data_IF_571058531108
#
_entry.id   IF_571058531108
#
_cell.length_a   1.000
_cell.length_b   1.000
_cell.length_c   1.000
_cell.angle_alpha   90.00
_cell.angle_beta   90.00
_cell.angle_gamma   90.00
#
_symmetry.space_group_name_H-M   'P 1'
#
loop_
_entity.id
_entity.type
_entity.pdbx_description
1 polymer ?
#
# COMPACT_ATOMS: atom_id res chain seq x y z
N UNK A 1 8.49 46.97 -53.54
CA UNK A 1 9.07 46.33 -52.83
C UNK A 1 8.13 46.33 -51.65
N UNK A 2 7.68 45.15 -51.26
CA UNK A 2 6.86 45.28 -50.13
C UNK A 2 5.75 43.73 -49.84
N UNK A 3 6.77 43.31 -48.94
CA UNK A 3 6.50 41.84 -48.33
C UNK A 3 5.17 42.14 -47.19
N UNK A 4 4.14 41.11 -47.57
CA UNK A 4 3.44 41.23 -46.45
C UNK A 4 3.61 40.91 -44.78
N UNK A 5 3.04 41.21 -44.10
CA UNK A 5 3.26 41.30 -42.50
C UNK A 5 2.05 40.45 -41.89
N UNK A 6 1.55 39.24 -42.41
CA UNK A 6 0.59 38.44 -42.14
C UNK A 6 1.27 36.91 -41.73
N UNK A 7 2.44 36.97 -42.01
CA UNK A 7 3.71 35.48 -42.04
C UNK A 7 4.17 35.54 -40.53
N UNK A 8 4.41 36.48 -40.41
CA UNK A 8 5.22 36.46 -39.07
C UNK A 8 4.09 36.74 -37.86
N UNK A 9 2.70 37.08 -38.36
CA UNK A 9 1.78 36.79 -36.57
C UNK A 9 1.72 35.92 -36.70
N UNK A 10 1.37 35.25 -37.38
CA UNK A 10 1.29 33.10 -37.73
C UNK A 10 1.81 32.53 -37.22
N UNK A 11 3.28 33.13 -37.56
CA UNK A 11 4.60 32.27 -36.78
C UNK A 11 4.32 32.21 -35.27
N UNK A 12 4.40 33.93 -34.89
CA UNK A 12 4.31 34.02 -33.27
C UNK A 12 3.04 33.29 -32.68
N UNK A 13 1.94 32.89 -33.16
CA UNK A 13 0.63 32.36 -32.54
C UNK A 13 1.03 31.04 -32.60
N UNK A 14 1.44 30.29 -33.83
CA UNK A 14 2.47 28.80 -33.57
C UNK A 14 3.01 28.37 -32.45
N UNK A 15 3.97 29.40 -31.99
CA UNK A 15 4.59 29.17 -31.11
C UNK A 15 4.25 29.47 -29.61
N UNK A 16 2.94 30.50 -29.96
CA UNK A 16 2.45 30.35 -28.41
C UNK A 16 1.52 29.30 -28.61
N UNK A 17 1.26 28.76 -29.46
CA UNK A 17 0.08 27.36 -28.90
C UNK A 17 0.95 26.38 -28.85
N UNK A 18 2.22 26.01 -29.07
CA UNK A 18 3.48 25.06 -29.12
C UNK A 18 3.64 25.03 -27.18
N UNK A 19 4.07 26.31 -26.46
CA UNK A 19 4.13 25.95 -25.26
C UNK A 19 3.07 25.90 -24.08
N UNK A 20 1.98 25.71 -24.27
CA UNK A 20 1.00 26.09 -23.67
C UNK A 20 0.59 24.73 -22.91
N UNK A 21 0.79 23.58 -23.43
CA UNK A 21 0.64 22.06 -23.20
C UNK A 21 1.76 21.21 -21.57
N UNK A 22 2.82 21.92 -21.64
CA UNK A 22 4.13 21.96 -21.02
C UNK A 22 3.43 22.14 -19.58
N UNK A 23 2.59 23.20 -19.38
CA UNK A 23 2.82 23.62 -17.61
C UNK A 23 1.42 23.26 -17.01
N UNK A 24 0.68 22.03 -17.06
CA UNK A 24 -0.43 21.38 -16.35
C UNK A 24 0.01 20.36 -15.91
N UNK A 25 1.23 19.34 -16.75
CA UNK A 25 2.07 18.21 -15.86
C UNK A 25 3.18 18.53 -14.78
N UNK A 26 3.45 19.84 -14.88
CA UNK A 26 4.36 19.52 -13.41
C UNK A 26 3.45 20.40 -12.12
N UNK A 27 2.04 20.93 -12.39
CA UNK A 27 1.59 21.78 -11.47
C UNK A 27 1.14 20.52 -9.95
N UNK A 28 0.89 19.22 -10.15
CA UNK A 28 1.02 18.45 -9.32
C UNK A 28 2.12 18.27 -8.75
N UNK A 29 3.20 18.53 -8.88
CA UNK A 29 4.29 17.41 -8.07
C UNK A 29 5.12 19.17 -7.83
N UNK A 30 4.89 20.35 -8.45
CA UNK A 30 5.90 21.46 -8.34
C UNK A 30 5.85 21.73 -6.51
N UNK A 31 4.22 21.30 -5.88
CA UNK A 31 3.93 21.81 -4.64
C UNK A 31 4.52 20.51 -3.73
N UNK A 32 5.11 19.33 -4.20
CA UNK A 32 5.63 18.28 -3.09
C UNK A 32 7.44 18.49 -3.42
N UNK A 33 7.81 20.09 -3.19
CA UNK A 33 9.21 20.39 -3.15
C UNK A 33 9.43 20.85 -1.17
N UNK A 34 10.15 20.20 -1.20
CA UNK A 34 10.74 21.25 0.71
C UNK A 34 10.29 19.79 1.33
N UNK A 35 10.43 20.46 2.66
CA UNK A 35 10.64 19.47 4.04
C UNK A 35 8.87 18.81 3.91
N UNK A 36 9.57 17.43 4.57
CA UNK A 36 7.97 16.71 5.28
C UNK A 36 7.88 17.40 6.30
N UNK A 37 6.61 17.67 6.30
CA UNK A 37 6.41 18.17 7.86
C UNK A 37 6.69 17.37 9.17
N UNK A 38 6.84 17.92 10.27
CA UNK A 38 7.85 17.21 10.98
C UNK A 38 8.60 15.88 11.07
N UNK A 39 8.93 15.34 9.94
CA UNK A 39 10.44 14.92 9.26
C UNK A 39 11.49 15.83 8.52
N UNK A 40 12.58 15.88 9.64
CA UNK A 40 13.86 16.56 8.92
C UNK A 40 14.21 16.04 7.43
N UNK A 41 13.45 15.31 6.44
CA UNK A 41 14.17 14.95 4.97
C UNK A 41 13.34 15.82 4.04
N UNK A 42 13.80 15.91 3.09
CA UNK A 42 13.40 16.99 1.88
C UNK A 42 12.85 15.46 0.92
N UNK A 43 11.74 15.78 0.40
CA UNK A 43 10.76 14.53 -0.41
C UNK A 43 12.19 14.37 -1.64
N UNK A 44 12.54 15.22 -2.28
CA UNK A 44 13.83 14.91 -3.23
C UNK A 44 14.64 13.61 -3.02
N UNK A 45 14.52 13.70 -1.66
CA UNK A 45 15.88 12.84 -0.87
C UNK A 45 15.47 11.42 -0.59
N UNK A 46 14.11 11.36 -0.22
CA UNK A 46 13.42 10.42 0.25
C UNK A 46 12.74 9.86 -1.38
N UNK A 47 12.41 10.06 -1.89
CA UNK A 47 12.33 9.94 -3.45
C UNK A 47 13.40 9.46 -4.56
N UNK A 48 14.49 10.09 -3.96
CA UNK A 48 16.05 9.06 -4.97
C UNK A 48 16.33 8.07 -3.98
N UNK A 49 16.42 8.54 -2.94
CA UNK A 49 16.54 6.82 -1.68
C UNK A 49 15.35 5.79 -2.74
N UNK A 50 14.22 5.87 -2.14
CA UNK A 50 13.39 5.02 -2.47
C UNK A 50 13.16 4.37 -4.45
N UNK A 51 13.35 5.23 -4.94
CA UNK A 51 13.11 4.89 -6.50
C UNK A 51 14.21 4.38 -6.95
N UNK A 52 15.44 4.73 -6.47
CA UNK A 52 16.94 4.52 -6.84
C UNK A 52 17.86 3.16 -5.78
N UNK A 53 17.47 3.14 -4.58
CA UNK A 53 18.15 2.45 -4.10
C UNK A 53 17.27 1.00 -3.16
N UNK A 54 16.18 1.39 -2.69
CA UNK A 54 15.42 0.77 -1.78
C UNK A 54 14.36 -0.46 -2.92
N UNK A 55 13.38 0.53 -4.08
CA UNK A 55 12.57 -0.41 -4.40
C UNK A 55 12.85 -1.32 -5.32
N UNK A 56 14.02 -1.34 -6.55
CA UNK A 56 14.77 -2.63 -7.39
C UNK A 56 14.94 -3.74 -5.89
N UNK A 57 15.45 -3.29 -5.46
CA UNK A 57 15.32 -4.57 -4.37
C UNK A 57 14.17 -4.97 -3.61
N UNK A 58 13.56 -4.61 -3.22
CA UNK A 58 12.21 -4.61 -2.51
C UNK A 58 11.63 -5.06 -3.44
N UNK A 59 11.24 -4.92 -5.09
CA UNK A 59 10.39 -5.29 -6.41
C UNK A 59 11.06 -7.15 -5.91
N UNK A 60 12.36 -7.03 -6.08
CA UNK A 60 12.65 -8.42 -6.34
C UNK A 60 12.90 -9.47 -5.31
N UNK A 61 12.40 -8.84 -3.54
CA UNK A 61 12.17 -9.52 -2.62
C UNK A 61 10.79 -10.33 -2.92
N UNK A 62 9.86 -9.12 -3.30
CA UNK A 62 8.24 -9.09 -3.13
C UNK A 62 7.96 -10.31 -3.99
N UNK A 63 8.85 -11.03 -4.80
CA UNK A 63 8.43 -11.78 -5.80
C UNK A 63 9.05 -13.14 -5.62
N UNK A 64 9.84 -13.60 -4.18
CA UNK A 64 10.09 -14.51 -3.90
C UNK A 64 8.94 -15.18 -3.05
N UNK A 65 9.37 -16.45 -2.86
CA UNK A 65 8.05 -17.46 -2.60
C UNK A 65 7.14 -17.08 -0.85
N UNK A 66 8.29 -16.79 -0.49
CA UNK A 66 8.39 -16.41 1.34
C UNK A 66 7.31 -15.22 1.59
N UNK A 67 8.10 -14.21 0.33
CA UNK A 67 7.21 -12.78 0.67
C UNK A 67 5.57 -12.82 -0.35
N UNK A 68 5.24 -13.65 -1.10
CA UNK A 68 4.48 -13.89 -2.31
C UNK A 68 3.17 -14.47 -1.93
N UNK A 69 3.20 -15.07 -1.19
CA UNK A 69 1.83 -15.90 -0.86
C UNK A 69 1.76 -15.89 0.77
N UNK A 70 0.51 -14.74 0.73
CA UNK A 70 -0.30 -14.56 1.62
C UNK A 70 -1.54 -15.69 2.31
N UNK A 71 -1.46 -16.04 3.50
CA UNK A 71 -2.21 -16.82 3.86
C UNK A 71 -3.34 -15.76 4.26
N UNK A 72 -4.86 -15.39 4.37
CA UNK A 72 -5.88 -14.70 4.60
C UNK A 72 -7.00 -15.75 4.50
N UNK A 73 -8.14 -15.40 5.70
CA UNK A 73 -9.54 -15.81 5.35
C UNK A 73 -10.47 -14.70 4.82
N UNK A 74 -10.79 -14.57 3.75
CA UNK A 74 -11.64 -13.08 2.69
C UNK A 74 -13.23 -14.03 2.83
N UNK A 75 -13.70 -14.78 3.47
CA UNK A 75 -15.30 -15.52 4.11
C UNK A 75 -15.48 -15.20 4.79
N UNK A 76 -14.93 -14.47 6.16
CA UNK A 76 -15.29 -14.21 7.88
C UNK A 76 -16.61 -12.65 6.99
N UNK A 77 -17.54 -12.98 7.88
CA UNK A 77 -18.65 -12.06 7.83
C UNK A 77 -18.54 -10.96 8.58
N UNK A 78 -18.86 -9.85 8.36
CA UNK A 78 -18.97 -8.35 9.19
C UNK A 78 -19.85 -8.99 10.19
N UNK A 79 -19.10 -8.14 11.39
CA UNK A 79 -19.82 -8.30 12.53
C UNK A 79 -20.81 -6.95 12.71
N UNK A 80 -20.63 -6.20 12.44
CA UNK A 80 -20.69 -4.88 12.37
C UNK A 80 -22.25 -4.44 11.80
N UNK A 81 -21.94 -4.56 10.66
CA UNK A 81 -23.61 -4.50 9.15
C UNK A 81 -23.83 -5.62 8.54
N UNK A 82 -24.46 -5.70 7.93
CA UNK A 82 -25.03 -6.78 6.28
C UNK A 82 -23.96 -5.93 5.12
N UNK A 83 -23.17 -7.06 4.88
CA UNK A 83 -22.43 -6.80 3.72
C UNK A 83 -23.44 -6.27 2.56
N UNK A 84 -22.81 -5.38 2.08
CA UNK A 84 -23.84 -4.60 0.89
C UNK A 84 -23.11 -4.86 -0.19
N UNK A 85 -21.73 -5.56 -0.22
CA UNK A 85 -20.76 -5.24 -1.17
C UNK A 85 -21.31 -6.07 -2.84
N UNK A 86 -21.28 -4.90 -3.74
CA UNK A 86 -21.28 -5.13 -5.30
C UNK A 86 -19.91 -5.10 -6.12
N UNK A 87 -19.34 -6.49 -6.31
CA UNK A 87 -18.34 -6.01 -7.04
C UNK A 87 -18.32 -5.46 -8.23
N UNK A 88 -18.32 -4.28 -8.63
CA UNK A 88 -18.61 -3.54 -9.78
C UNK A 88 -17.96 -3.55 -11.03
N UNK A 89 -16.64 -4.31 -10.55
CA UNK A 89 -16.34 -5.36 -12.30
C UNK A 89 -16.11 -6.46 -12.02
N UNK A 90 -15.78 -7.30 -13.28
CA UNK A 90 -15.54 -8.83 -13.34
C UNK A 90 -14.33 -8.91 -12.86
N UNK A 91 -13.07 -8.50 -12.65
CA UNK A 91 -11.72 -8.30 -12.28
C UNK A 91 -11.66 -8.04 -10.31
N UNK A 92 -12.91 -7.72 -9.69
CA UNK A 92 -12.27 -7.54 -8.48
C UNK A 92 -12.45 -8.85 -7.51
N UNK A 93 -12.97 -10.00 -7.79
CA UNK A 93 -12.18 -11.20 -7.40
C UNK A 93 -11.22 -11.74 -6.64
N UNK A 94 -10.84 -11.72 -5.76
CA UNK A 94 -9.32 -12.17 -5.38
C UNK A 94 -9.51 -13.47 -5.60
N UNK A 95 -8.34 -14.05 -6.67
CA UNK A 95 -7.94 -15.68 -6.63
C UNK A 95 -7.25 -16.52 -5.51
N UNK A 96 -7.84 -17.18 -4.68
CA UNK A 96 -7.42 -18.06 -4.18
C UNK A 96 -6.42 -19.18 -4.90
N UNK A 97 -5.07 -19.29 -4.24
CA UNK A 97 -4.31 -20.32 -4.99
C UNK A 97 -5.02 -21.90 -4.61
N UNK A 98 -4.38 -22.58 -5.61
CA UNK A 98 -4.45 -24.65 -5.40
C UNK A 98 -3.91 -24.85 -4.67
N UNK A 99 -4.30 -26.17 -4.19
CA UNK A 99 -3.54 -27.46 -3.44
C UNK A 99 -2.01 -26.94 -3.68
N UNK A 100 -1.74 -27.40 -5.30
CA UNK A 100 -0.48 -27.57 -5.96
C UNK A 100 0.39 -26.30 -5.78
N UNK A 101 -0.28 -25.07 -5.95
CA UNK A 101 0.68 -23.79 -6.43
C UNK A 101 1.51 -22.93 -5.38
N UNK A 102 1.11 -23.91 -3.97
CA UNK A 102 1.50 -23.21 -2.66
C UNK A 102 2.99 -24.35 -2.51
N UNK A 103 4.41 -23.47 -2.33
CA UNK A 103 5.43 -24.34 -2.06
C UNK A 103 4.82 -24.93 -0.27
N UNK A 104 5.76 -26.41 -0.49
CA UNK A 104 5.53 -27.26 1.15
C UNK A 104 5.84 -26.83 1.68
N UNK A 105 7.03 -26.01 2.01
CA UNK A 105 8.04 -24.97 2.77
C UNK A 105 6.94 -23.74 3.45
N UNK A 106 6.06 -23.45 2.37
CA UNK A 106 5.14 -22.15 3.01
C UNK A 106 3.78 -22.62 3.38
N UNK A 107 3.47 -23.98 3.64
CA UNK A 107 2.04 -24.33 3.72
C UNK A 107 2.04 -24.84 5.42
N UNK A 108 3.19 -24.09 6.09
CA UNK A 108 2.82 -24.22 7.77
C UNK A 108 2.93 -25.94 8.44
N UNK A 109 2.77 -26.61 7.53
CA UNK A 109 2.48 -28.23 7.73
C UNK A 109 3.11 -29.19 6.81
N UNK A 110 4.65 -29.46 7.41
CA UNK A 110 5.22 -30.25 7.33
C UNK A 110 4.89 -30.56 8.91
N UNK A 111 4.06 -31.44 9.28
CA UNK A 111 4.14 -32.31 10.49
C UNK A 111 5.16 -32.44 10.95
N UNK A 112 5.40 -31.41 12.04
CA UNK A 112 6.94 -31.56 13.22
C UNK A 112 6.03 -33.04 13.98
N UNK A 113 6.34 -33.93 13.35
CA UNK A 113 7.24 -35.39 13.75
C UNK A 113 8.10 -35.03 13.91
N UNK A 114 7.99 -34.39 14.87
CA UNK A 114 9.88 -34.83 15.89
C UNK A 114 9.72 -36.12 16.11
N UNK A 115 9.65 -37.25 15.34
CA UNK A 115 11.05 -38.49 15.46
C UNK A 115 12.09 -37.42 16.30
N UNK A 116 11.75 -38.18 17.70
CA UNK A 116 12.83 -37.63 18.11
C UNK A 116 14.22 -38.04 17.63
N UNK A 117 15.67 -37.69 18.32
CA UNK A 117 16.79 -37.86 17.29
C UNK A 117 16.99 -37.46 15.66
N UNK A 118 16.44 -35.90 15.49
CA UNK A 118 17.48 -35.32 14.51
C UNK A 118 17.89 -34.18 15.14
N UNK A 119 19.15 -34.33 15.55
CA UNK A 119 20.00 -33.60 16.12
C UNK A 119 19.89 -32.33 14.38
N UNK A 120 19.44 -30.95 15.02
CA UNK A 120 19.05 -29.52 14.71
C UNK A 120 20.56 -29.33 13.73
N UNK A 121 21.24 -29.77 13.01
CA UNK A 121 22.40 -29.05 11.99
C UNK A 121 22.20 -27.55 11.47
N UNK A 122 22.47 -26.76 12.02
CA UNK A 122 22.18 -25.05 12.09
C UNK A 122 22.68 -24.72 10.96
N UNK A 123 21.70 -24.88 9.99
CA UNK A 123 21.83 -24.35 8.72
C UNK A 123 21.07 -22.98 8.72
N UNK A 124 20.95 -22.34 9.59
CA UNK A 124 20.55 -20.84 10.06
C UNK A 124 22.09 -19.76 8.88
N UNK A 125 22.31 -20.64 8.27
CA UNK A 125 22.77 -19.34 6.63
C UNK A 125 21.66 -18.45 6.37
N UNK A 126 21.56 -17.04 7.05
CA UNK A 126 22.03 -16.20 6.40
C UNK A 126 21.55 -14.70 7.21
N UNK A 127 21.62 -14.60 8.57
CA UNK A 127 21.71 -13.47 9.08
C UNK A 127 22.66 -12.95 9.80
N UNK A 128 24.06 -13.58 9.75
CA UNK A 128 24.61 -13.87 10.71
C UNK A 128 26.07 -12.94 10.40
N UNK A 129 25.59 -11.79 10.84
CA UNK A 129 26.77 -10.60 10.90
C UNK A 129 27.29 -10.54 12.88
N UNK A 130 26.17 -11.26 13.46
CA UNK A 130 26.32 -11.14 15.07
C UNK A 130 27.74 -11.86 15.51
N UNK A 131 28.44 -12.00 16.25
CA UNK A 131 29.44 -12.34 16.68
C UNK A 131 28.49 -13.38 18.14
N UNK A 132 28.29 -14.34 17.35
CA UNK A 132 27.68 -15.44 18.12
C UNK A 132 28.36 -16.21 19.25
N UNK A 133 29.82 -15.80 19.66
CA UNK A 133 30.43 -16.42 20.79
C UNK A 133 29.79 -15.53 22.19
N UNK A 134 28.50 -17.49 22.40
CA UNK A 134 27.92 -16.82 24.05
C UNK A 134 28.89 -17.56 24.79
N UNK A 135 29.37 -16.93 25.92
CA UNK A 135 30.11 -17.76 26.99
C UNK A 135 29.03 -19.17 27.76
N UNK A 136 29.81 -19.46 28.37
CA UNK A 136 29.46 -20.82 28.97
C UNK A 136 28.42 -20.23 30.09
N UNK A 137 28.30 -19.45 30.66
CA UNK A 137 27.66 -18.97 31.85
C UNK A 137 26.40 -18.36 31.07
N UNK A 138 26.26 -17.79 29.63
CA UNK A 138 25.03 -17.02 28.95
C UNK A 138 24.66 -17.84 28.15
N UNK A 139 25.17 -19.78 28.09
CA UNK A 139 24.45 -20.74 28.01
C UNK A 139 23.51 -21.05 29.01
N UNK A 140 23.80 -21.69 30.21
CA UNK A 140 23.02 -22.16 31.19
C UNK A 140 22.22 -20.73 31.28
N UNK A 141 22.09 -19.68 31.26
CA UNK A 141 21.15 -18.18 31.52
C UNK A 141 20.25 -18.93 30.51
N UNK A 142 20.74 -18.82 29.37
CA UNK A 142 19.40 -18.74 27.69
C UNK A 142 18.87 -19.94 28.16
N UNK A 143 19.50 -21.43 28.56
CA UNK A 143 18.52 -22.65 29.06
C UNK A 143 17.70 -22.47 29.72
N UNK A 144 17.84 -21.89 30.68
CA UNK A 144 17.17 -21.09 31.93
C UNK A 144 15.87 -20.40 31.71
N UNK A 145 15.70 -19.36 30.50
CA UNK A 145 15.15 -18.26 30.23
C UNK A 145 14.03 -19.21 29.27
N UNK A 146 14.97 -19.71 28.48
CA UNK A 146 13.79 -20.91 27.69
C UNK A 146 13.03 -21.65 28.65
N UNK A 147 13.38 -22.40 29.78
CA UNK A 147 12.73 -23.04 30.65
C UNK A 147 11.29 -22.12 31.45
N UNK A 148 12.13 -20.88 31.63
CA UNK A 148 10.92 -19.95 32.33
C UNK A 148 10.27 -19.35 31.26
N UNK A 149 10.05 -19.20 30.01
CA UNK A 149 9.58 -18.64 28.91
C UNK A 149 8.34 -20.05 28.60
N UNK A 150 8.78 -20.96 28.42
CA UNK A 150 7.91 -22.29 28.11
C UNK A 150 6.93 -22.52 29.50
N UNK A 151 7.66 -22.21 30.77
CA UNK A 151 6.64 -22.39 31.82
C UNK A 151 5.41 -21.64 31.93
N UNK A 152 5.73 -20.20 31.24
CA UNK A 152 4.75 -19.12 31.40
C UNK A 152 3.91 -19.73 30.04
N UNK A 153 2.59 -19.05 29.56
CA UNK A 153 1.69 -18.76 28.88
C UNK A 153 2.37 -18.29 27.33
N UNK A 154 2.76 -19.21 26.68
CA UNK A 154 3.57 -19.03 25.48
C UNK A 154 2.65 -18.22 24.51
N UNK A 155 2.51 -16.74 24.07
CA UNK A 155 1.42 -15.76 23.52
C UNK A 155 1.76 -16.79 21.69
N UNK A 156 2.54 -17.72 21.73
CA UNK A 156 2.58 -18.37 20.50
C UNK A 156 1.37 -19.24 20.17
N UNK A 157 0.18 -18.95 20.88
CA UNK A 157 -1.39 -19.06 20.26
C UNK A 157 -0.81 -18.76 18.78
N UNK A 158 -0.73 -19.73 17.86
CA UNK A 158 -0.99 -19.63 16.77
C UNK A 158 -2.81 -19.72 16.72
N UNK A 159 -2.91 -18.55 15.70
CA UNK A 159 -4.99 -18.01 15.61
C UNK A 159 -5.09 -19.33 15.02
N UNK A 160 -5.30 -20.51 15.86
CA UNK A 160 -5.72 -22.12 15.02
C UNK A 160 -7.53 -21.61 14.57
N UNK A 161 -8.05 -20.32 15.08
CA UNK A 161 -9.35 -19.53 14.53
C UNK A 161 -9.17 -19.19 13.13
N UNK A 162 -8.40 -20.20 12.14
CA UNK A 162 -8.63 -19.43 10.83
C UNK A 162 -8.79 -20.81 9.76
N UNK A 163 -9.84 -21.45 10.34
CA UNK A 163 -11.10 -22.16 9.72
C UNK A 163 -11.53 -21.43 8.51
N UNK A 164 -10.89 -21.99 7.35
CA UNK A 164 -11.39 -20.89 5.89
C UNK A 164 -10.36 -20.23 5.79
N UNK A 165 -9.21 -19.40 6.34
CA UNK A 165 -7.82 -19.07 5.75
C UNK A 165 -7.59 -20.14 4.22
N UNK A 166 -6.84 -19.00 3.77
CA UNK A 166 -6.66 -19.47 1.84
C UNK A 166 -5.48 -19.14 1.92
N UNK A 167 -4.31 -19.76 1.02
CA UNK A 167 -3.84 -18.88 0.48
C UNK A 167 -3.68 -18.09 -0.85
N UNK A 168 -3.11 -16.91 -1.06
CA UNK A 168 -3.48 -15.97 -2.29
C UNK A 168 -2.03 -15.96 -2.60
N UNK A 169 -1.59 -15.62 -3.89
CA UNK A 169 -0.66 -15.37 -5.00
C UNK A 169 -0.35 -13.93 -4.66
N UNK A 170 0.01 -12.81 -4.14
CA UNK A 170 -0.06 -11.39 -4.09
C UNK A 170 0.52 -11.32 -6.11
N UNK A 171 1.21 -12.19 -6.43
CA UNK A 171 1.48 -11.70 -8.15
C UNK A 171 0.37 -11.73 -9.18
N UNK A 172 -0.73 -12.81 -8.57
CA UNK A 172 -1.76 -13.00 -9.65
C UNK A 172 -3.06 -11.85 -8.78
N UNK A 173 -2.90 -11.40 -7.82
CA UNK A 173 -3.89 -10.09 -7.14
C UNK A 173 -3.56 -9.22 -6.62
N UNK A 174 -2.52 -8.21 -7.49
CA UNK A 174 -2.01 -6.64 -7.61
C UNK A 174 -3.49 -6.09 -7.43
N UNK A 175 -2.87 -5.10 -6.31
CA UNK A 175 -3.57 -3.85 -5.77
C UNK A 175 -3.98 -3.00 -7.37
N UNK A 176 -4.92 -2.40 -7.55
CA UNK A 176 -5.59 -1.82 -8.53
C UNK A 176 -7.27 -1.85 -8.56
N UNK A 177 -7.37 -0.59 -9.32
CA UNK A 177 -8.80 -0.34 -9.59
C UNK A 177 -9.98 -1.43 -9.65
N UNK A 178 -10.75 -2.01 -8.68
CA UNK A 178 -11.91 -2.71 -8.58
C UNK A 178 -12.91 -2.20 -8.97
N UNK A 179 -12.94 -1.27 -9.08
CA UNK A 179 -14.59 -0.24 -9.07
C UNK A 179 -15.47 -0.01 -7.70
N UNK A 180 -14.58 -0.74 -6.62
CA UNK A 180 -15.05 -0.13 -5.21
C UNK A 180 -15.28 1.59 -4.66
N UNK A 181 -16.73 1.65 -3.94
CA UNK A 181 -16.55 3.05 -4.20
C UNK A 181 -18.55 3.35 -3.89
N UNK A 182 -18.50 4.71 -3.27
CA UNK A 182 -20.19 4.93 -2.90
C UNK A 182 -20.23 4.87 -1.31
N UNK A 183 -20.99 4.34 -1.08
CA UNK A 183 -21.81 4.53 1.01
C UNK A 183 -21.24 3.89 1.22
N UNK A 184 -20.92 2.26 0.61
CA UNK A 184 -20.33 1.02 1.02
C UNK A 184 -18.44 1.28 1.71
N UNK A 185 -18.05 1.74 0.54
CA UNK A 185 -16.64 2.38 0.87
C UNK A 185 -16.64 3.93 1.68
N UNK A 186 -17.46 4.37 1.77
CA UNK A 186 -17.56 5.58 2.78
C UNK A 186 -17.60 5.06 4.12
N UNK A 187 -18.26 4.31 4.55
CA UNK A 187 -19.01 3.73 5.68
C UNK A 187 -17.43 2.74 6.23
N UNK A 188 -16.67 2.31 5.16
CA UNK A 188 -15.49 1.97 5.70
C UNK A 188 -14.48 2.40 6.29
N UNK A 189 -14.60 3.75 5.67
CA UNK A 189 -13.26 4.34 5.59
C UNK A 189 -13.53 5.06 6.92
N UNK A 190 -14.67 5.90 6.62
CA UNK A 190 -15.45 6.13 8.25
C UNK A 190 -15.06 5.69 9.39
N UNK A 191 -15.64 4.43 9.53
CA UNK A 191 -15.40 3.40 10.45
C UNK A 191 -13.91 3.53 11.00
N UNK A 192 -12.96 3.41 9.97
CA UNK A 192 -11.36 3.38 10.22
C UNK A 192 -11.33 4.64 10.88
N UNK A 193 -11.80 5.63 10.71
CA UNK A 193 -11.20 6.82 10.64
C UNK A 193 -11.64 7.55 12.15
N UNK A 194 -12.66 7.02 12.78
CA UNK A 194 -13.19 6.82 13.93
C UNK A 194 -13.19 6.55 14.68
N UNK A 195 -12.43 4.92 15.03
CA UNK A 195 -11.72 4.40 15.97
C UNK A 195 -10.82 5.22 16.45
N UNK A 196 -10.39 6.49 16.20
CA UNK A 196 -9.07 7.18 16.92
C UNK A 196 -9.88 8.15 17.81
N UNK A 197 -10.07 6.80 18.98
CA UNK A 197 -10.76 7.45 20.21
C UNK A 197 -9.90 8.57 20.87
N UNK A 198 -8.56 9.43 20.27
CA UNK A 198 -7.86 10.51 20.81
C UNK A 198 -8.54 11.13 20.25
N UNK A 199 -9.30 11.60 19.74
CA UNK A 199 -10.27 12.59 18.87
C UNK A 199 -10.38 13.67 19.70
N UNK A 200 -10.24 14.68 19.66
CA UNK A 200 -11.11 15.64 20.56
C UNK A 200 -12.69 15.68 20.17
N UNK A 201 -13.24 15.91 21.35
CA UNK A 201 -14.54 15.08 21.56
C UNK A 201 -15.37 16.28 20.63
N UNK A 202 -14.93 17.27 20.34
CA UNK A 202 -15.95 19.13 19.25
C UNK A 202 -15.91 18.19 17.85
N UNK A 203 -15.12 17.40 17.56
CA UNK A 203 -15.04 16.85 15.93
C UNK A 203 -15.73 15.88 15.61
N UNK A 204 -16.89 15.74 15.10
CA UNK A 204 -17.71 14.19 14.67
C UNK A 204 -17.29 13.82 13.53
N UNK A 205 -16.60 14.98 12.70
CA UNK A 205 -16.45 14.42 11.06
C UNK A 205 -14.78 13.76 11.30
N UNK A 206 -14.98 12.00 10.05
CA UNK A 206 -14.14 11.85 9.76
C UNK A 206 -12.86 12.35 9.38
N UNK A 207 -13.52 13.48 8.28
CA UNK A 207 -12.79 14.86 8.01
C UNK A 207 -11.96 15.84 8.48
N UNK A 208 -10.49 15.56 8.84
CA UNK A 208 -9.76 16.76 9.63
C UNK A 208 -9.09 17.32 8.47
N UNK A 209 -9.49 18.90 8.59
CA UNK A 209 -8.32 19.72 8.06
C UNK A 209 -6.64 19.96 8.65
N UNK A 210 -6.28 20.20 7.81
CA UNK A 210 -4.51 20.29 7.86
C UNK A 210 -4.55 21.16 8.97
N UNK A 211 -4.96 22.51 8.74
CA UNK A 211 -4.71 23.56 10.46
C UNK A 211 -5.38 22.55 11.57
N UNK A 212 -6.41 22.31 11.62
CA UNK A 212 -6.90 21.54 12.90
C UNK A 212 -6.00 20.49 13.37
N UNK A 213 -5.65 19.70 12.29
CA UNK A 213 -4.62 18.19 12.49
C UNK A 213 -3.71 18.72 13.13
N UNK A 214 -2.68 19.79 13.12
CA UNK A 214 -1.52 20.28 13.42
C UNK A 214 -1.77 21.08 15.24
N UNK A 215 -2.92 21.03 15.14
CA UNK A 215 -3.47 21.82 16.52
C UNK A 215 -3.93 20.29 17.82
N UNK A 216 -3.46 18.91 17.09
CA UNK A 216 -3.91 17.69 17.74
C UNK A 216 -2.92 17.33 18.92
N UNK A 217 -2.99 16.37 19.66
CA UNK A 217 -1.72 15.78 20.04
C UNK A 217 -1.14 14.86 19.52
N UNK A 218 0.15 15.06 19.42
CA UNK A 218 1.29 13.93 18.75
C UNK A 218 0.30 12.40 18.12
N UNK A 219 -0.15 11.72 19.69
CA UNK A 219 -0.37 10.23 18.94
C UNK A 219 -1.65 10.54 17.99
N UNK A 220 -2.86 11.65 18.26
CA UNK A 220 -3.68 11.88 17.34
C UNK A 220 -3.17 11.79 15.96
N UNK A 221 -2.18 12.85 15.95
CA UNK A 221 -1.73 13.23 14.26
C UNK A 221 -0.92 11.85 14.04
N UNK A 222 -0.38 10.87 14.65
CA UNK A 222 0.55 10.51 13.98
C UNK A 222 -0.43 8.81 13.38
N UNK A 223 -1.45 8.45 14.15
CA UNK A 223 -2.39 7.80 13.68
C UNK A 223 -3.09 8.28 12.73
N UNK A 224 -3.64 9.58 12.52
CA UNK A 224 -4.80 9.67 11.45
C UNK A 224 -3.68 10.39 10.46
N UNK A 225 -2.67 10.42 9.84
CA UNK A 225 -1.67 10.57 8.88
C UNK A 225 -1.27 9.25 8.80
N UNK A 226 -0.94 8.34 9.34
CA UNK A 226 -0.78 6.73 9.37
C UNK A 226 -1.98 6.17 8.40
N UNK A 227 -2.99 6.34 8.48
CA UNK A 227 -4.23 6.22 8.03
C UNK A 227 -4.81 6.99 7.12
N UNK A 228 -4.28 7.92 6.76
CA UNK A 228 -4.50 8.90 5.49
C UNK A 228 -3.12 8.52 4.54
N UNK A 229 -2.04 8.54 5.19
CA UNK A 229 -1.31 8.07 3.83
C UNK A 229 -1.32 6.83 3.35
N UNK A 230 -2.05 5.52 4.39
CA UNK A 230 -2.37 4.21 3.50
C UNK A 230 -3.61 4.60 2.69
N UNK A 231 -4.48 5.42 3.02
CA UNK A 231 -5.69 5.64 2.39
C UNK A 231 -5.28 6.29 0.82
N UNK A 232 -4.38 7.12 0.82
CA UNK A 232 -3.57 7.97 -0.37
C UNK A 232 -2.65 7.04 -1.35
N UNK A 233 -1.98 5.94 -0.74
CA UNK A 233 -1.52 4.85 -1.13
C UNK A 233 -1.91 4.13 -1.81
N UNK A 234 -3.31 3.75 -1.51
CA UNK A 234 -4.64 2.75 -2.00
C UNK A 234 -5.06 3.47 -3.45
N UNK A 235 -5.33 5.16 -2.87
CA UNK A 235 -5.91 5.53 -4.06
C UNK A 235 -4.67 6.00 -5.02
N UNK A 236 -3.49 5.67 -4.63
CA UNK A 236 -2.69 6.51 -6.13
C UNK A 236 -2.45 5.37 -6.95
N UNK A 237 -2.54 3.99 -6.25
CA UNK A 237 -2.43 2.10 -6.89
C UNK A 237 -3.73 2.52 -7.67
N UNK A 238 -5.16 2.64 -7.49
CA UNK A 238 -5.81 2.37 -8.24
C UNK A 238 -5.63 3.64 -9.64
N UNK A 239 -5.01 4.60 -9.60
CA UNK A 239 -5.10 5.89 -10.28
C UNK A 239 -4.16 5.54 -11.24
N UNK A 240 -3.10 5.03 -10.70
CA UNK A 240 -1.80 4.18 -11.64
C UNK A 240 -2.08 2.80 -12.27
N UNK A 241 -3.28 2.24 -11.52
CA UNK A 241 -3.06 1.16 -11.86
C UNK A 241 -4.56 0.61 -12.45
N UNK A 242 -5.43 1.93 -13.29
CA UNK A 242 -6.87 1.56 -13.68
C UNK A 242 -7.09 1.34 -15.03
N UNK A 243 -8.34 0.56 -15.03
CA UNK A 243 -8.91 -0.24 -15.86
C UNK A 243 -9.43 1.48 -17.17
N UNK A 244 -8.58 0.97 -18.31
CA UNK A 244 -8.85 2.63 -18.95
C UNK A 244 -9.92 1.76 -20.06
N UNK A 245 -9.81 0.85 -20.79
CA UNK A 245 -11.20 0.28 -21.57
C UNK A 245 -11.06 -1.29 -21.28
N UNK A 246 -12.62 -1.38 -20.63
CA UNK A 246 -13.02 -2.86 -20.94
C UNK A 246 -13.54 -3.41 -22.47
N UNK A 247 -12.83 -4.21 -23.13
CA UNK A 247 -12.70 -4.35 -24.58
C UNK A 247 -14.54 -5.31 -24.40
N UNK A 248 -15.05 -4.53 -24.84
CA UNK A 248 -16.47 -5.84 -25.38
C UNK A 248 -15.80 -6.10 -25.98
N UNK A 249 -15.65 -7.56 -26.33
CA UNK A 249 -15.33 -8.26 -27.97
C UNK A 249 -15.09 -7.91 -29.03
N UNK A 250 -13.88 -7.58 -29.22
CA UNK A 250 -13.37 -8.05 -30.89
C UNK A 250 -11.73 -8.03 -30.42
N UNK A 251 -11.06 -7.03 -29.58
CA UNK A 251 -9.90 -7.09 -29.22
C UNK A 251 -8.93 -8.55 -29.26
N UNK A 252 -8.41 -8.85 -30.11
CA UNK A 252 -7.63 -10.02 -30.04
C UNK A 252 -6.57 -10.07 -28.99
N UNK A 253 -5.91 -9.19 -28.49
CA UNK A 253 -4.81 -9.13 -28.01
C UNK A 253 -4.64 -8.89 -26.39
N UNK A 254 -5.64 -8.61 -26.04
CA UNK A 254 -5.80 -9.03 -24.37
C UNK A 254 -6.94 -9.25 -23.42
N UNK A 255 -7.79 -10.23 -23.29
CA UNK A 255 -9.41 -10.61 -22.84
C UNK A 255 -9.07 -10.33 -21.15
N UNK A 256 -8.26 -9.67 -20.51
CA UNK A 256 -8.24 -9.13 -19.74
C UNK A 256 -8.18 -7.14 -19.16
N UNK A 257 -8.45 -7.04 -20.56
CA UNK A 257 -8.99 -5.47 -20.66
C UNK A 257 -7.79 -4.71 -20.34
N UNK A 258 -7.24 -3.42 -20.46
CA UNK A 258 -6.42 -2.40 -20.91
C UNK A 258 -5.90 -1.48 -19.50
N UNK A 259 -5.18 -1.67 -18.75
CA UNK A 259 -4.72 -1.55 -17.49
C UNK A 259 -3.39 -0.36 -17.95
N UNK A 260 -3.77 0.89 -17.08
CA UNK A 260 -2.49 1.90 -17.26
C UNK A 260 -3.09 3.18 -16.38
N UNK A 261 -2.16 4.37 -16.36
CA UNK A 261 -2.19 5.14 -15.06
C UNK A 261 -3.46 5.96 -16.36
N UNK A 262 -4.52 6.24 -15.02
CA UNK A 262 -5.41 7.67 -15.48
C UNK A 262 -5.51 8.78 -14.73
N UNK A 263 -4.23 10.17 -15.32
CA UNK A 263 -4.20 11.02 -15.01
C UNK A 263 -5.52 12.24 -14.52
N UNK A 264 -6.41 11.98 -15.08
CA UNK A 264 -7.84 12.62 -14.73
C UNK A 264 -8.44 12.11 -13.41
N UNK A 265 -8.09 10.87 -13.03
CA UNK A 265 -8.53 9.95 -11.55
C UNK A 265 -7.95 10.41 -10.82
N UNK A 266 -6.45 10.56 -11.20
CA UNK A 266 -5.28 11.40 -10.09
C UNK A 266 -5.75 12.66 -9.95
N UNK A 267 -5.56 13.29 -10.72
CA UNK A 267 -6.25 15.32 -10.69
C UNK A 267 -7.16 15.07 -10.17
N UNK A 268 -8.18 14.82 -10.48
CA UNK A 268 -9.56 14.77 -9.46
C UNK A 268 -9.16 14.46 -7.87
N UNK A 269 -8.77 13.58 -7.51
CA UNK A 269 -7.79 13.15 -6.01
C UNK A 269 -7.24 13.73 -5.41
N UNK A 270 -5.94 14.51 -6.00
CA UNK A 270 -5.07 14.92 -5.35
C UNK A 270 -4.86 16.46 -5.95
N UNK A 271 -5.11 16.93 -7.34
CA UNK A 271 -4.85 18.53 -7.60
C UNK A 271 -5.76 19.57 -6.56
N UNK A 272 -4.86 20.36 -6.37
CA UNK A 272 -5.11 21.34 -5.26
C UNK A 272 -6.42 22.05 -6.03
N UNK A 273 -6.81 22.17 -7.31
CA UNK A 273 -8.12 22.93 -7.37
C UNK A 273 -9.07 22.15 -7.44
N UNK A 274 -9.44 20.70 -7.15
CA UNK A 274 -10.52 20.00 -7.06
C UNK A 274 -10.70 19.76 -5.79
N UNK A 275 -8.85 19.79 -4.82
CA UNK A 275 -9.20 19.40 -3.21
C UNK A 275 -9.05 20.36 -2.48
N UNK A 276 -9.63 22.02 -3.05
CA UNK A 276 -9.26 22.95 -1.74
C UNK A 276 -8.10 23.08 -0.80
N UNK A 277 -6.95 22.72 -2.05
CA UNK A 277 -5.73 22.83 -1.56
C UNK A 277 -5.21 21.60 -0.87
N UNK A 278 -5.57 20.29 -0.40
CA UNK A 278 -5.66 19.69 0.95
C UNK A 278 -4.92 18.46 -0.40
N UNK A 279 -5.19 18.21 -1.11
CA UNK A 279 -4.69 16.88 -2.49
C UNK A 279 -3.31 16.69 -2.14
N UNK A 280 -2.14 17.93 -2.19
CA UNK A 280 -0.84 17.89 -1.93
C UNK A 280 -0.55 17.48 -0.13
N UNK A 281 -1.29 18.07 0.81
CA UNK A 281 -1.19 17.58 1.85
C UNK A 281 -1.33 16.29 2.48
N UNK A 282 -2.08 15.64 1.77
CA UNK A 282 -2.77 14.15 1.69
C UNK A 282 -1.41 12.99 1.07
N UNK A 283 -0.72 13.72 0.23
CA UNK A 283 0.48 13.21 -0.48
C UNK A 283 1.58 13.28 0.28
N UNK A 284 1.78 14.15 1.21
CA UNK A 284 3.06 14.22 2.37
C UNK A 284 2.65 12.80 3.35
N UNK A 285 1.25 12.65 3.72
CA UNK A 285 1.37 11.46 4.38
C UNK A 285 2.08 9.98 4.33
N UNK A 286 2.19 9.83 3.29
CA UNK A 286 2.82 8.60 2.33
C UNK A 286 4.62 8.78 2.82
#
# INVERSE_FOLDING_TARGET
>A
MTFPSSHLCLLLVLIATSNFEAHVQDACFCQLSGKIDECTCNIDTVDHFNNVKVYPRLRSLLRKDYFRFFKVNLKRDCPFWHDDSKCAIKYCHVQACGDGDVPVGIKGAVERRFDSEAACEDDAEELDYLNKTISPKMKEDLVMWTAYDDANDNFCAVDENDEGAEYVDLLLNPERYTGYKGPSANRIWNSIYLENCFRPKTYYSPYIPTSTLNNMCLEERVYYRTISGLHTSINIHLCANYLLSNSHGLSLTDPKGEWGPNLKEFQRRFSPETTNDEGPNWQLHT
#
